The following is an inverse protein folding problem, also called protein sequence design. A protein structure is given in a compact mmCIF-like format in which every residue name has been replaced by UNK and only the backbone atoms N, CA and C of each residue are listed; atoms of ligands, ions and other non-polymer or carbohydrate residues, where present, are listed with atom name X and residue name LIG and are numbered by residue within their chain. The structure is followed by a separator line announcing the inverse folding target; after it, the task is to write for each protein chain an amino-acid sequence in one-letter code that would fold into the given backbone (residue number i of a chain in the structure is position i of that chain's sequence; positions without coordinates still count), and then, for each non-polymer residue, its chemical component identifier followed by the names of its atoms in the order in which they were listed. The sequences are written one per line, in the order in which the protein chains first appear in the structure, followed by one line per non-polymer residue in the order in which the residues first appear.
data_IF_109377125174
#
_entry.id   IF_109377125174
#
_cell.length_a   1.000
_cell.length_b   1.000
_cell.length_c   1.000
_cell.angle_alpha   90.00
_cell.angle_beta   90.00
_cell.angle_gamma   90.00
#
_symmetry.space_group_name_H-M   'P 1'
#
loop_
_entity.id
_entity.type
_entity.pdbx_description
1 polymer ?
#
# COMPACT_ATOMS: atom_id res chain seq x y z
N UNK A 1 -27.52 -4.10 -0.55
CA UNK A 1 -27.31 -2.99 -1.31
C UNK A 1 -25.91 -2.58 -1.94
N UNK A 2 -25.59 -2.55 -3.09
CA UNK A 2 -24.05 -2.89 -3.37
C UNK A 2 -23.02 -1.73 -3.87
N UNK A 3 -22.19 -1.57 -3.16
CA UNK A 3 -21.43 -0.40 -3.44
C UNK A 3 -21.07 0.35 -4.48
N UNK A 4 -22.03 1.44 -4.78
CA UNK A 4 -21.73 2.44 -5.86
C UNK A 4 -20.28 3.50 -6.06
N UNK A 5 -20.43 4.11 -6.75
CA UNK A 5 -19.37 5.34 -7.05
C UNK A 5 -20.12 6.39 -6.61
N UNK A 6 -21.75 6.60 -6.14
CA UNK A 6 -21.91 7.63 -5.40
C UNK A 6 -21.95 7.60 -3.50
N UNK A 7 -21.81 5.99 -3.30
CA UNK A 7 -21.52 5.74 -2.11
C UNK A 7 -19.91 6.53 -1.59
N UNK A 8 -18.80 6.58 -2.87
CA UNK A 8 -18.07 7.42 -2.61
C UNK A 8 -17.98 8.59 -2.49
N UNK A 9 -18.69 9.23 -4.07
CA UNK A 9 -18.46 10.70 -3.61
C UNK A 9 -19.32 11.54 -2.81
N UNK A 10 -20.12 10.47 -2.26
CA UNK A 10 -21.16 11.03 -0.87
C UNK A 10 -20.37 11.00 0.69
N UNK A 11 -19.63 10.53 0.44
CA UNK A 11 -18.22 10.10 1.98
C UNK A 11 -17.66 11.28 1.82
N UNK A 12 -17.19 11.35 0.78
CA UNK A 12 -15.69 12.71 -0.06
C UNK A 12 -16.46 14.00 0.27
N UNK A 13 -18.00 13.94 -0.61
CA UNK A 13 -18.64 15.78 -0.08
C UNK A 13 -18.73 15.82 1.70
N UNK A 14 -19.26 14.54 2.29
CA UNK A 14 -19.06 14.76 4.38
C UNK A 14 -17.82 14.85 4.45
N UNK A 15 -16.91 14.50 3.85
CA UNK A 15 -15.60 15.07 4.14
C UNK A 15 -15.34 16.95 3.93
N UNK A 16 -15.48 17.28 2.95
CA UNK A 16 -15.64 18.25 2.55
C UNK A 16 -14.22 18.25 1.29
N UNK A 17 -14.19 17.31 0.83
CA UNK A 17 -12.95 17.06 -0.04
C UNK A 17 -13.11 17.37 -1.49
N UNK A 18 -12.03 17.72 -2.10
CA UNK A 18 -12.69 17.87 -3.85
C UNK A 18 -11.67 16.95 -4.07
N UNK A 19 -12.77 16.39 -5.23
CA UNK A 19 -12.25 15.35 -6.03
C UNK A 19 -12.95 15.88 -7.97
N UNK A 20 -12.37 15.07 -8.63
CA UNK A 20 -12.83 14.87 -10.25
C UNK A 20 -13.40 12.96 -10.40
N UNK A 21 -14.73 13.15 -11.16
CA UNK A 21 -14.93 11.63 -11.26
C UNK A 21 -14.47 11.39 -12.81
N UNK A 22 -13.96 10.41 -12.99
CA UNK A 22 -13.76 9.62 -14.11
C UNK A 22 -14.70 8.95 -14.50
N UNK A 23 -15.86 9.14 -15.05
CA UNK A 23 -16.94 8.68 -15.57
C UNK A 23 -16.79 7.54 -16.49
N UNK A 24 -16.05 7.83 -17.82
CA UNK A 24 -15.43 6.80 -18.48
C UNK A 24 -14.15 6.13 -17.94
N UNK A 25 -13.85 5.67 -16.51
CA UNK A 25 -13.10 4.72 -16.21
C UNK A 25 -13.50 4.47 -14.61
N UNK A 26 -13.97 4.85 -14.32
CA UNK A 26 -14.97 4.68 -13.07
C UNK A 26 -14.33 4.68 -11.89
N UNK A 27 -13.82 5.43 -11.58
CA UNK A 27 -13.02 5.96 -10.51
C UNK A 27 -13.15 7.40 -10.08
N UNK A 28 -12.42 8.18 -9.16
CA UNK A 28 -12.65 9.29 -8.18
C UNK A 28 -11.11 9.57 -8.02
N UNK A 29 -11.29 10.71 -8.92
CA UNK A 29 -9.56 11.01 -8.38
C UNK A 29 -9.44 11.83 -7.28
N UNK A 30 -8.75 12.60 -6.13
CA UNK A 30 -8.73 13.17 -5.41
C UNK A 30 -7.55 13.39 -4.78
N UNK A 31 -7.19 14.80 -3.70
CA UNK A 31 -5.30 15.10 -3.62
C UNK A 31 -5.59 15.25 -2.17
N UNK A 32 -4.53 14.67 -1.23
CA UNK A 32 -4.65 15.24 -0.05
C UNK A 32 -3.03 15.50 0.47
N UNK A 33 -3.90 16.40 1.60
CA UNK A 33 -2.30 17.47 2.03
C UNK A 33 -1.45 16.06 2.95
N UNK A 34 -0.24 16.32 2.88
CA UNK A 34 0.14 15.68 3.90
C UNK A 34 0.96 15.96 4.60
N UNK A 35 1.43 15.69 6.19
CA UNK A 35 2.33 16.57 6.92
C UNK A 35 4.47 16.39 6.53
N UNK A 36 4.35 15.16 6.36
CA UNK A 36 5.82 15.34 6.05
C UNK A 36 6.33 14.44 5.02
N UNK A 37 5.19 13.94 4.37
CA UNK A 37 5.57 13.22 2.97
C UNK A 37 5.85 14.69 1.69
N UNK A 38 6.33 14.27 1.23
CA UNK A 38 6.81 15.12 -0.23
C UNK A 38 7.02 14.23 -1.20
N UNK A 39 6.31 14.57 -2.66
CA UNK A 39 5.81 14.15 -3.24
C UNK A 39 7.42 14.79 -4.54
N UNK A 40 7.30 14.47 -5.92
CA UNK A 40 8.41 14.46 -6.75
C UNK A 40 9.06 16.18 -7.03
N UNK A 41 7.91 16.95 -7.16
CA UNK A 41 7.42 18.58 -6.78
C UNK A 41 8.05 19.11 -5.95
N UNK A 42 8.68 18.13 -4.55
CA UNK A 42 8.65 18.66 -3.15
C UNK A 42 7.76 19.36 -2.67
N UNK A 43 6.32 19.07 -3.05
CA UNK A 43 5.02 19.50 -2.61
C UNK A 43 4.42 18.39 -1.70
N UNK A 44 3.85 18.96 -0.40
CA UNK A 44 3.36 18.08 0.30
C UNK A 44 1.93 17.35 0.26
N UNK A 45 1.51 16.24 -0.96
CA UNK A 45 0.60 16.27 -1.59
C UNK A 45 0.52 14.92 -1.76
N UNK A 46 -0.40 13.94 -1.82
CA UNK A 46 -0.27 12.99 -2.44
C UNK A 46 -1.71 12.95 -3.35
N UNK A 47 -1.37 11.74 -4.29
CA UNK A 47 -2.80 11.86 -5.88
C UNK A 47 -3.25 10.56 -5.00
N UNK A 48 -4.46 10.08 -4.92
CA UNK A 48 -5.55 9.39 -4.97
C UNK A 48 -6.74 9.10 -5.65
N UNK A 49 -6.29 7.96 -6.37
CA UNK A 49 -7.33 7.23 -7.09
C UNK A 49 -8.41 6.19 -6.08
N UNK A 50 -9.72 6.77 -6.27
CA UNK A 50 -10.61 5.37 -5.68
C UNK A 50 -11.53 4.88 -6.43
N UNK A 51 -11.71 3.45 -6.54
CA UNK A 51 -13.07 2.98 -7.10
C UNK A 51 -13.19 2.21 -6.46
N UNK A 52 -14.69 1.82 -7.34
CA UNK A 52 -15.57 0.47 -6.56
C UNK A 52 -15.27 -0.61 -7.62
N UNK A 53 -14.54 -1.77 -7.46
CA UNK A 53 -14.56 -2.87 -8.42
C UNK A 53 -14.74 -3.90 -8.52
N UNK A 54 -14.53 -5.19 -9.24
CA UNK A 54 -15.71 -6.51 -9.21
C UNK A 54 -17.40 -6.15 -8.43
N UNK A 55 -17.96 -5.50 -9.54
CA UNK A 55 -19.39 -5.39 -9.62
C UNK A 55 -19.67 -4.69 -8.18
N UNK A 56 -19.21 -3.46 -7.79
CA UNK A 56 -19.47 -3.27 -6.41
C UNK A 56 -18.97 -4.40 -5.19
N UNK A 57 -18.45 -4.87 -5.38
CA UNK A 57 -17.83 -6.09 -3.97
C UNK A 57 -16.56 -5.91 -3.83
N UNK A 58 -15.55 -4.68 -4.19
CA UNK A 58 -14.45 -4.24 -4.27
C UNK A 58 -14.38 -2.87 -3.74
N UNK A 59 -13.31 -2.27 -2.70
CA UNK A 59 -13.14 -1.04 -2.72
C UNK A 59 -11.55 -0.85 -2.55
N UNK A 60 -11.19 -0.17 -3.48
CA UNK A 60 -9.81 -0.10 -4.52
C UNK A 60 -9.39 2.14 -3.80
N UNK A 61 -8.64 1.98 -2.66
CA UNK A 61 -7.67 3.20 -2.73
C UNK A 61 -6.49 2.96 -2.81
N UNK A 62 -6.22 3.54 -3.61
CA UNK A 62 -4.25 3.35 -4.18
C UNK A 62 -4.10 5.34 -4.70
N UNK A 63 -2.70 5.61 -4.19
CA UNK A 63 -1.90 6.11 -4.48
C UNK A 63 -0.93 5.69 -5.87
N UNK A 64 -1.46 5.75 -7.45
CA UNK A 64 -1.32 5.32 -8.44
C UNK A 64 0.70 6.06 -8.79
N UNK A 65 0.65 7.32 -8.52
CA UNK A 65 1.46 8.45 -8.74
C UNK A 65 2.08 8.86 -7.58
N UNK A 66 2.48 8.10 -6.34
CA UNK A 66 3.15 8.47 -5.30
C UNK A 66 4.28 9.27 -5.38
N UNK A 67 5.38 8.14 -6.14
CA UNK A 67 6.58 8.73 -6.53
C UNK A 67 7.47 8.56 -7.75
N UNK A 68 8.04 8.64 -8.74
CA UNK A 68 8.83 8.48 -9.48
C UNK A 68 10.12 8.09 -9.17
N UNK A 69 11.15 6.84 -9.50
CA UNK A 69 12.17 6.68 -9.13
C UNK A 69 12.47 6.13 -10.45
N UNK A 70 12.76 6.16 -11.57
CA UNK A 70 13.24 5.95 -13.06
C UNK A 70 14.87 5.12 -12.60
N UNK A 71 15.44 4.71 -13.37
CA UNK A 71 17.05 4.48 -13.27
C UNK A 71 17.71 3.77 -12.32
N UNK A 72 16.74 2.90 -11.75
CA UNK A 72 18.07 2.62 -10.42
C UNK A 72 19.00 1.54 -10.57
N UNK A 73 20.03 1.70 -10.21
CA UNK A 73 20.71 0.71 -9.64
C UNK A 73 20.24 -0.40 -8.60
N UNK A 74 21.17 -1.51 -9.25
CA UNK A 74 20.79 -2.87 -8.64
C UNK A 74 21.23 -2.68 -6.99
N UNK A 75 21.67 -2.42 -6.82
CA UNK A 75 21.89 -2.05 -4.72
C UNK A 75 20.75 -1.05 -4.55
N UNK A 76 20.47 0.30 -4.89
CA UNK A 76 19.17 1.21 -4.50
C UNK A 76 17.74 -0.07 -4.75
N UNK A 77 17.40 -0.78 -5.73
CA UNK A 77 16.26 -1.11 -6.09
C UNK A 77 16.21 -2.81 -5.27
N UNK A 78 17.66 -2.98 -5.20
CA UNK A 78 16.95 -4.16 -3.84
C UNK A 78 16.76 -4.05 -2.33
N UNK A 79 17.54 -2.73 -1.84
CA UNK A 79 17.23 -1.99 -1.13
C UNK A 79 15.69 -1.32 -0.80
N UNK A 80 15.01 -0.92 -1.76
CA UNK A 80 13.73 -0.46 -1.83
C UNK A 80 12.93 -1.67 -1.99
N UNK A 81 13.19 -2.67 -2.54
CA UNK A 81 12.47 -4.28 -1.84
C UNK A 81 12.49 -4.56 -1.01
N UNK A 82 13.38 -4.88 -0.24
CA UNK A 82 13.69 -5.00 0.89
C UNK A 82 12.70 -4.14 2.12
N UNK A 83 12.99 -2.64 1.74
CA UNK A 83 12.19 -1.51 2.43
C UNK A 83 10.42 -1.97 2.27
N UNK A 84 9.96 -2.37 0.72
CA UNK A 84 8.70 -2.49 0.79
C UNK A 84 7.86 -3.58 1.11
N UNK A 85 8.83 -4.72 1.59
CA UNK A 85 8.46 -6.01 1.93
C UNK A 85 8.92 -5.78 3.49
N UNK A 86 9.43 -5.08 4.27
CA UNK A 86 9.16 -4.60 5.66
C UNK A 86 8.07 -4.26 5.67
N UNK A 87 7.68 -3.11 4.90
CA UNK A 87 6.60 -2.27 5.05
C UNK A 87 5.24 -3.29 4.59
N UNK A 88 5.38 -4.33 3.93
CA UNK A 88 4.11 -5.03 3.72
C UNK A 88 3.80 -5.53 5.33
N UNK A 89 4.89 -6.80 5.33
CA UNK A 89 4.60 -7.19 6.84
C UNK A 89 4.63 -6.56 8.21
N UNK A 90 4.75 -5.63 8.16
CA UNK A 90 4.43 -4.52 9.19
C UNK A 90 3.28 -3.70 9.26
N UNK A 91 3.11 -3.18 8.40
CA UNK A 91 2.00 -1.90 7.98
C UNK A 91 0.90 -2.66 7.55
N UNK A 92 -0.35 -2.38 8.45
CA UNK A 92 -1.58 -2.53 8.70
C UNK A 92 -2.44 -3.81 7.02
N UNK A 93 -3.11 -2.10 6.41
CA UNK A 93 -3.82 -2.75 5.17
C UNK A 93 -2.90 -2.00 4.08
N UNK A 94 -1.98 -0.89 4.02
CA UNK A 94 -1.35 -0.61 2.52
C UNK A 94 -0.28 -1.39 2.29
N UNK A 95 -0.55 -1.30 0.63
CA UNK A 95 0.70 -2.42 0.16
C UNK A 95 1.02 -1.91 -0.96
N UNK A 96 2.49 -1.66 -0.76
CA UNK A 96 3.45 -0.48 -2.07
C UNK A 96 4.25 -1.01 -2.57
N UNK A 97 4.62 -1.18 -4.25
CA UNK A 97 5.35 -1.87 -5.09
C UNK A 97 6.01 -0.49 -5.86
N UNK A 98 7.08 -0.88 -6.25
CA UNK A 98 8.04 0.06 -7.44
C UNK A 98 7.84 -0.90 -8.87
N UNK A 99 6.94 -0.37 -9.74
CA UNK A 99 6.89 -0.96 -10.74
C UNK A 99 8.46 -0.35 -11.96
N UNK A 100 8.97 -1.16 -12.39
CA UNK A 100 10.64 -1.18 -13.05
C UNK A 100 10.19 -0.87 -14.69
N UNK A 101 8.87 -0.62 -14.85
CA UNK A 101 8.76 -0.11 -16.87
C UNK A 101 8.66 0.66 -16.53
N UNK A 102 8.22 1.88 -15.45
CA UNK A 102 7.81 3.33 -15.36
C UNK A 102 8.64 4.10 -14.34
N UNK A 103 8.85 2.99 -12.99
CA UNK A 103 9.63 3.71 -12.18
C UNK A 103 9.12 4.04 -11.29
N UNK A 104 7.22 3.81 -11.10
CA UNK A 104 6.78 4.66 -10.62
C UNK A 104 6.86 3.08 -9.02
N UNK A 105 6.61 4.13 -7.88
CA UNK A 105 5.99 3.63 -6.31
C UNK A 105 4.59 3.84 -6.71
N UNK A 106 3.68 3.00 -6.44
CA UNK A 106 2.85 2.67 -6.21
C UNK A 106 2.27 2.30 -4.79
N UNK A 107 1.20 2.45 -4.54
CA UNK A 107 0.19 1.87 -3.01
C UNK A 107 -1.26 2.03 -3.15
N UNK A 108 -1.51 0.60 -2.37
CA UNK A 108 -3.28 0.51 -2.45
C UNK A 108 -3.61 0.03 -1.15
N UNK A 109 -4.70 0.12 -1.08
CA UNK A 109 -5.56 -0.80 0.05
C UNK A 109 -6.89 -0.98 -0.46
N UNK A 110 -6.75 -2.69 -0.65
CA UNK A 110 -8.15 -3.36 -1.43
C UNK A 110 -8.84 -4.25 -0.50
N UNK A 111 -10.08 -3.59 0.01
CA UNK A 111 -11.01 -4.25 0.86
C UNK A 111 -12.15 -4.95 0.22
N UNK A 112 -12.54 -6.11 0.24
CA UNK A 112 -14.25 -6.90 0.02
C UNK A 112 -14.90 -6.21 0.79
N UNK A 113 -15.64 -5.89 0.11
CA UNK A 113 -17.77 -5.77 0.88
C UNK A 113 -18.68 -6.41 0.28
N UNK A 114 -18.12 -7.55 -0.13
CA UNK A 114 -18.86 -9.06 -0.74
C UNK A 114 -20.41 -9.04 0.13
N UNK A 115 -20.41 -8.58 1.16
CA UNK A 115 -21.48 -9.34 2.06
C UNK A 115 -21.84 -7.77 2.74
N UNK A 116 -20.84 -6.46 2.92
CA UNK A 116 -21.33 -6.01 4.34
C UNK A 116 -21.79 -4.70 3.07
N UNK A 117 -22.22 -3.53 4.02
CA UNK A 117 -22.97 -2.11 3.48
C UNK A 117 -21.63 -1.49 3.32
N UNK A 118 -21.50 -0.62 2.23
CA UNK A 118 -20.57 -0.08 2.22
C UNK A 118 -20.75 1.34 3.65
N UNK A 119 -19.54 1.87 4.07
CA UNK A 119 -20.15 2.58 5.57
C UNK A 119 -18.39 4.03 4.68
N UNK A 120 -19.24 4.85 5.22
CA UNK A 120 -18.20 5.85 5.32
C UNK A 120 -17.10 6.01 5.73
N UNK A 121 -16.84 5.42 6.93
CA UNK A 121 -14.97 5.07 7.84
C UNK A 121 -14.87 3.97 6.92
N UNK A 122 -15.08 3.34 6.16
CA UNK A 122 -13.65 1.99 5.35
C UNK A 122 -13.15 3.20 4.31
N UNK A 123 -14.07 4.20 3.59
CA UNK A 123 -13.57 4.99 2.69
C UNK A 123 -12.37 5.49 3.55
N UNK A 124 -12.65 6.09 4.56
CA UNK A 124 -11.60 7.09 5.67
C UNK A 124 -10.30 6.42 6.21
N UNK A 125 -10.84 5.33 6.36
CA UNK A 125 -9.58 4.29 7.35
C UNK A 125 -8.96 3.88 5.74
N UNK A 126 -9.27 3.63 4.78
CA UNK A 126 -8.43 3.89 3.34
C UNK A 126 -7.44 4.53 3.33
N UNK A 127 -8.04 5.49 2.64
CA UNK A 127 -7.24 6.83 2.95
C UNK A 127 -6.47 7.02 3.77
N UNK A 128 -6.67 7.15 5.17
CA UNK A 128 -5.77 7.44 6.14
C UNK A 128 -4.61 6.38 6.52
N UNK A 129 -4.92 5.44 5.79
CA UNK A 129 -3.75 4.27 5.91
C UNK A 129 -2.85 4.84 4.69
N UNK A 130 -3.58 4.94 3.87
CA UNK A 130 -2.85 5.16 2.57
C UNK A 130 -1.40 6.56 3.23
N UNK A 131 -1.97 7.92 3.53
CA UNK A 131 -1.47 8.75 4.19
C UNK A 131 -0.56 8.62 5.08
N UNK A 132 -1.00 7.86 6.13
CA UNK A 132 0.13 7.12 6.94
C UNK A 132 1.01 6.38 6.77
N UNK A 133 1.25 5.50 5.78
CA UNK A 133 2.11 4.91 5.00
C UNK A 133 3.01 5.64 4.65
N UNK A 134 2.54 7.09 3.51
CA UNK A 134 3.91 7.36 3.13
C UNK A 134 4.34 8.39 4.15
N UNK A 135 3.53 8.78 5.27
CA UNK A 135 4.77 9.99 6.17
C UNK A 135 5.29 8.82 6.82
N UNK A 136 4.88 7.81 6.89
CA UNK A 136 5.86 6.72 7.75
C UNK A 136 7.45 6.61 7.28
N UNK A 137 6.92 5.62 5.56
CA UNK A 137 7.94 5.40 4.92
C UNK A 137 8.43 6.27 4.02
N UNK A 138 8.11 7.52 3.76
CA UNK A 138 8.75 8.41 2.36
C UNK A 138 9.59 8.74 2.87
N UNK A 139 10.15 9.35 4.26
CA UNK A 139 11.63 9.53 4.55
C UNK A 139 12.42 8.52 4.50
N UNK A 140 12.02 7.40 4.45
CA UNK A 140 12.85 5.82 4.71
C UNK A 140 13.22 5.32 3.16
N UNK A 141 12.31 5.78 2.30
CA UNK A 141 12.21 5.26 0.81
C UNK A 141 13.26 6.76 0.37
N UNK A 142 13.40 7.88 0.88
CA UNK A 142 14.44 8.39 0.49
C UNK A 142 15.70 8.31 0.95
N UNK A 143 16.04 8.38 2.02
CA UNK A 143 17.10 7.23 2.89
C UNK A 143 17.99 5.61 2.04
N UNK A 144 16.51 5.44 1.64
CA UNK A 144 17.38 3.72 0.39
C UNK A 144 17.73 4.33 -0.80
N UNK A 145 16.84 5.16 -1.21
CA UNK A 145 17.29 6.13 -2.95
C UNK A 145 18.24 6.51 -2.70
N UNK A 146 19.29 7.30 -1.64
CA UNK A 146 20.36 8.31 -1.73
C UNK A 146 21.28 7.60 -0.82
N UNK A 147 21.24 6.20 -0.50
CA UNK A 147 22.09 6.04 0.27
C UNK A 147 23.51 5.22 -0.40
N UNK A 148 24.37 5.19 -0.17
CA UNK A 148 25.64 4.84 -0.85
C UNK A 148 25.61 3.35 -0.25
N UNK A 149 25.42 2.25 -1.02
CA UNK A 149 25.17 0.94 -0.88
C UNK A 149 25.00 -0.26 -0.15
N UNK A 150 23.31 -0.46 0.38
CA UNK A 150 23.77 -1.00 1.00
C UNK A 150 24.31 -2.49 0.22
N UNK A 151 24.99 -3.52 1.50
CA UNK A 151 25.44 -4.85 1.15
C UNK A 151 24.31 -5.92 0.86
N UNK A 152 24.10 -5.99 -0.36
CA UNK A 152 22.98 -7.13 -0.95
C UNK A 152 23.72 -8.74 -0.09
N UNK A 153 23.32 -9.31 0.52
CA UNK A 153 23.19 -10.34 1.19
C UNK A 153 23.55 -11.79 -0.32
N UNK A 154 24.42 -12.28 -0.07
CA UNK A 154 24.62 -12.98 -1.99
C UNK A 154 23.27 -14.26 -1.19
N UNK A 155 22.99 -14.24 -2.42
CA UNK A 155 21.74 -15.16 -2.93
C UNK A 155 21.38 -16.08 -1.73
N UNK A 156 22.75 -17.01 -1.83
CA UNK A 156 23.10 -18.25 -0.46
C UNK A 156 22.73 -18.02 1.21
N UNK A 157 22.59 -16.29 1.25
CA UNK A 157 21.97 -15.87 2.69
C UNK A 157 20.34 -15.72 2.98
N UNK A 158 20.29 -15.24 2.00
CA UNK A 158 18.71 -15.89 2.10
C UNK A 158 17.97 -17.28 2.70
N UNK A 159 18.15 -17.05 4.48
CA UNK A 159 17.15 -18.02 5.09
C UNK A 159 15.69 -18.71 4.50
N UNK A 160 15.84 -19.63 3.45
CA UNK A 160 14.60 -20.22 2.92
C UNK A 160 14.96 -21.80 4.25
N UNK A 161 13.68 -21.18 5.04
CA UNK A 161 13.06 -22.80 5.78
C UNK A 161 12.83 -23.82 4.72
N UNK A 162 13.24 -24.56 4.89
CA UNK A 162 13.20 -25.83 4.01
C UNK A 162 11.69 -26.08 4.27
N UNK A 163 10.83 -26.65 3.27
CA UNK A 163 9.31 -27.41 3.81
C UNK A 163 8.88 -28.08 5.13
N UNK A 164 10.36 -29.06 5.36
CA UNK A 164 10.81 -29.60 6.40
C UNK A 164 10.39 -29.01 7.71
N UNK A 165 11.41 -27.68 7.89
CA UNK A 165 11.52 -26.87 9.01
C UNK A 165 10.32 -26.40 9.17
N UNK A 166 9.51 -25.79 8.22
CA UNK A 166 8.13 -24.83 8.37
C UNK A 166 7.01 -25.97 9.23
N UNK A 167 7.23 -27.26 8.32
CA UNK A 167 6.15 -28.50 8.71
C UNK A 167 6.53 -28.97 10.47
N UNK A 168 7.78 -29.09 10.75
CA UNK A 168 8.21 -29.08 11.78
C UNK A 168 7.99 -27.73 13.34
N UNK A 169 8.35 -26.65 12.95
CA UNK A 169 7.55 -25.57 13.42
C UNK A 169 6.06 -25.31 13.61
N UNK A 170 5.17 -26.05 12.53
CA UNK A 170 4.04 -26.01 12.32
C UNK A 170 3.34 -27.00 13.38
N UNK A 171 3.92 -28.39 13.80
CA UNK A 171 3.63 -29.37 14.09
C UNK A 171 4.03 -28.89 15.78
N UNK A 172 5.30 -28.28 16.20
CA UNK A 172 5.35 -27.89 17.47
C UNK A 172 4.48 -26.48 18.07
N UNK A 173 3.75 -26.03 17.05
CA UNK A 173 2.86 -25.04 17.42
C UNK A 173 1.57 -25.94 17.70
N UNK A 174 0.87 -26.66 16.92
CA UNK A 174 -0.21 -27.54 17.57
C UNK A 174 -0.25 -28.10 18.81
N UNK A 175 1.09 -28.54 18.92
CA UNK A 175 1.27 -29.39 20.36
C UNK A 175 1.07 -28.38 21.69
N UNK A 176 2.09 -27.59 21.81
CA UNK A 176 1.78 -26.37 22.26
C UNK A 176 0.10 -25.82 22.55
N UNK A 177 -0.20 -25.77 21.24
CA UNK A 177 -2.14 -25.28 21.59
C UNK A 177 -2.83 -26.64 22.30
N UNK A 178 -2.77 -27.91 22.44
CA UNK A 178 -3.28 -28.84 22.39
C UNK A 178 -2.91 -28.84 23.98
N UNK A 179 -1.56 -28.51 24.76
CA UNK A 179 -1.02 -29.00 26.25
C UNK A 179 -1.24 -27.38 26.63
N UNK A 180 -2.56 -26.70 26.24
CA UNK A 180 -2.52 -25.37 26.58
C UNK A 180 -3.97 -25.20 26.88
N UNK A 181 -4.80 -26.22 27.26
CA UNK A 181 -6.17 -26.63 27.69
C UNK A 181 -6.34 -26.89 29.15
#
# INVERSE_FOLDING_TARGET
MVASLEDVTNTLDGMSWKYIVKEDKENVLTGVVTDDYLDEDGEKRLGLLIRIAEDGEMLVVAAPFARRVPDLNDTARLALFDLLNEATRTYKLARASWDPSDGEITAHVQIPIEQGTFHPSMLQRCIGNIIEFFERYGARIDEVLNAPTIAVPDEDDLITLSQAEMLERFARYQAELEDGV
#
